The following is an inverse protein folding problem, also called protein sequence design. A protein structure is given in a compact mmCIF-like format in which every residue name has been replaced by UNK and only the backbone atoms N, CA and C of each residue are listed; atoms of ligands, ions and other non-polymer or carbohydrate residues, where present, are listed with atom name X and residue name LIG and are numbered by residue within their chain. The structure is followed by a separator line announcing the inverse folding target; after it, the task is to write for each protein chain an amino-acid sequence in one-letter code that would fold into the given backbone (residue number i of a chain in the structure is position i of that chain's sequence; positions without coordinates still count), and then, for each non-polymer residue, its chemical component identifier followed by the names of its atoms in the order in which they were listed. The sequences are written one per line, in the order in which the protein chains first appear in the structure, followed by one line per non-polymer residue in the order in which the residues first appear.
data_IF_286990728525
#
_entry.id   IF_286990728525
#
_cell.length_a   1.000
_cell.length_b   1.000
_cell.length_c   1.000
_cell.angle_alpha   90.00
_cell.angle_beta   90.00
_cell.angle_gamma   90.00
#
_symmetry.space_group_name_H-M   'P 1'
#
loop_
_entity.id
_entity.type
_entity.pdbx_description
1 polymer ?
#
# COMPACT_ATOMS: atom_id res chain seq x y z
N UNK A 1 16.25 20.36 -18.26
CA UNK A 1 15.74 21.10 -17.09
C UNK A 1 14.52 20.24 -16.27
N UNK A 2 15.33 19.77 -15.53
CA UNK A 2 13.86 19.05 -14.50
C UNK A 2 13.12 20.05 -13.96
N UNK A 3 11.89 20.22 -14.24
CA UNK A 3 10.99 21.05 -13.28
C UNK A 3 11.31 20.76 -11.54
N UNK A 4 11.00 21.92 -10.78
CA UNK A 4 11.62 21.87 -9.78
C UNK A 4 10.51 20.82 -8.76
N UNK A 5 10.79 20.29 -7.98
CA UNK A 5 9.63 19.47 -7.16
C UNK A 5 8.99 19.82 -6.78
N UNK A 6 7.36 19.68 -6.30
CA UNK A 6 6.01 20.38 -5.59
C UNK A 6 6.10 20.46 -4.61
N UNK A 7 7.11 19.75 -3.26
CA UNK A 7 7.45 19.21 -2.00
C UNK A 7 9.01 18.33 -2.42
N UNK A 8 9.36 19.27 -1.12
CA UNK A 8 10.54 18.61 -0.03
C UNK A 8 10.40 17.68 0.65
N UNK A 9 10.15 16.23 0.52
CA UNK A 9 10.89 15.52 1.16
C UNK A 9 11.70 14.47 1.37
N UNK A 10 13.80 15.50 0.73
CA UNK A 10 14.34 14.91 0.86
C UNK A 10 14.74 14.96 2.09
N UNK A 11 15.47 13.24 2.38
CA UNK A 11 15.90 12.86 3.14
C UNK A 11 15.24 12.06 4.38
N UNK A 12 14.35 12.28 4.57
CA UNK A 12 13.04 12.12 4.88
C UNK A 12 12.45 10.66 4.55
N UNK A 13 12.11 9.62 5.92
CA UNK A 13 11.56 8.31 5.95
C UNK A 13 9.61 8.36 5.99
N UNK A 14 9.50 7.14 5.20
CA UNK A 14 8.03 7.26 5.19
C UNK A 14 7.75 5.54 5.54
N UNK A 15 7.27 5.92 7.13
CA UNK A 15 7.09 4.38 7.86
C UNK A 15 5.90 4.14 7.65
N UNK A 16 4.71 5.14 7.98
CA UNK A 16 3.08 5.02 7.88
C UNK A 16 2.71 6.38 7.03
N UNK A 17 1.14 6.22 6.99
CA UNK A 17 0.44 7.31 6.29
C UNK A 17 0.39 8.47 7.12
N UNK A 18 0.44 8.26 8.48
CA UNK A 18 0.24 9.40 9.13
C UNK A 18 1.72 10.79 9.12
N UNK A 19 2.80 9.96 8.72
CA UNK A 19 4.11 10.61 8.22
C UNK A 19 3.77 11.62 7.26
N UNK A 20 2.59 11.80 6.46
CA UNK A 20 2.56 12.59 5.51
C UNK A 20 1.72 13.67 5.64
N UNK A 21 1.61 14.72 5.53
CA UNK A 21 0.27 16.00 5.36
C UNK A 21 -0.52 15.85 4.46
N UNK A 22 -1.55 16.58 4.12
CA UNK A 22 -2.44 16.76 2.70
C UNK A 22 -1.64 17.03 1.77
N UNK A 23 -1.00 18.20 1.53
CA UNK A 23 -0.14 19.43 0.58
C UNK A 23 1.17 18.03 -0.38
N UNK A 24 1.60 17.02 0.79
CA UNK A 24 2.41 16.24 0.48
C UNK A 24 1.49 14.90 -0.35
N UNK A 25 0.45 14.37 0.36
CA UNK A 25 -0.44 13.16 -0.43
C UNK A 25 -0.87 13.90 -1.87
N UNK A 26 -0.95 14.79 -2.16
CA UNK A 26 -1.60 15.62 -3.22
C UNK A 26 -0.30 15.84 -4.37
N UNK A 27 0.88 16.36 -3.57
CA UNK A 27 2.09 16.52 -4.56
C UNK A 27 2.14 15.45 -5.17
N UNK A 28 2.53 13.65 -4.29
CA UNK A 28 2.96 12.34 -4.66
C UNK A 28 1.91 12.18 -5.34
N UNK A 29 0.86 12.37 -5.73
CA UNK A 29 -0.13 11.81 -6.81
C UNK A 29 -0.18 12.80 -7.72
N UNK A 30 -0.24 13.68 -7.81
CA UNK A 30 0.25 14.59 -8.75
C UNK A 30 1.64 14.46 -9.72
N UNK A 31 2.83 14.20 -9.08
CA UNK A 31 4.43 13.59 -9.76
C UNK A 31 4.17 12.24 -9.68
N UNK A 32 3.24 11.77 -9.21
CA UNK A 32 3.44 9.83 -9.64
C UNK A 32 2.10 9.83 -11.10
N UNK A 33 1.19 11.26 -11.22
CA UNK A 33 0.57 11.04 -12.67
C UNK A 33 1.12 11.31 -13.59
N UNK A 34 2.12 12.43 -13.68
CA UNK A 34 3.02 12.83 -14.07
C UNK A 34 3.93 11.95 -14.69
N UNK A 35 4.57 11.20 -13.82
CA UNK A 35 5.62 10.20 -13.74
C UNK A 35 5.27 8.70 -14.86
N UNK A 36 3.82 8.71 -14.96
CA UNK A 36 3.26 7.56 -15.78
C UNK A 36 3.98 7.81 -17.45
N UNK A 37 4.06 8.75 -18.05
CA UNK A 37 4.80 9.43 -19.19
C UNK A 37 5.79 10.11 -19.14
N UNK A 38 6.32 10.00 -18.13
CA UNK A 38 7.72 10.56 -18.12
C UNK A 38 8.95 9.74 -17.65
N UNK A 39 9.79 9.60 -18.46
CA UNK A 39 11.12 8.38 -18.56
C UNK A 39 12.14 9.23 -18.22
N UNK A 40 12.65 10.58 -17.96
CA UNK A 40 13.46 10.85 -17.87
C UNK A 40 14.37 11.10 -16.15
N UNK A 41 15.29 10.11 -16.76
CA UNK A 41 16.52 9.36 -15.60
C UNK A 41 16.46 10.98 -14.54
N UNK A 42 16.10 10.80 -13.46
CA UNK A 42 16.11 11.53 -12.52
C UNK A 42 17.02 11.44 -11.10
N UNK A 43 16.79 10.50 -10.98
CA UNK A 43 17.93 9.60 -10.17
C UNK A 43 19.25 8.87 -10.70
N UNK A 44 19.73 9.59 -11.65
CA UNK A 44 21.04 8.56 -12.08
C UNK A 44 21.95 8.43 -11.11
N UNK A 45 22.83 7.12 -11.13
CA UNK A 45 23.45 7.32 -9.82
C UNK A 45 22.83 7.26 -8.81
N UNK A 46 22.13 7.36 -8.11
CA UNK A 46 21.47 6.53 -7.14
C UNK A 46 21.03 5.06 -6.88
N UNK A 47 20.97 4.75 -5.72
CA UNK A 47 21.14 3.28 -5.15
C UNK A 47 19.97 2.90 -4.82
N UNK A 48 18.75 2.19 -4.57
CA UNK A 48 17.63 1.78 -3.69
C UNK A 48 18.00 0.51 -2.96
N UNK A 49 18.03 -0.03 -2.09
CA UNK A 49 18.63 -1.21 -1.13
C UNK A 49 16.97 -1.56 -1.12
N UNK A 50 16.45 -2.79 -1.48
CA UNK A 50 15.06 -3.27 -1.18
C UNK A 50 15.32 -4.54 -0.35
N UNK A 51 15.16 -4.48 0.81
CA UNK A 51 15.62 -5.36 2.08
C UNK A 51 13.72 -5.93 2.38
N UNK A 52 14.11 -7.49 1.90
CA UNK A 52 12.54 -8.46 2.21
C UNK A 52 12.57 -9.15 3.23
N UNK A 53 12.48 -9.16 4.23
CA UNK A 53 12.02 -10.17 5.17
C UNK A 53 11.12 -11.22 4.84
N UNK A 54 9.97 -10.90 4.19
CA UNK A 54 8.97 -12.12 3.79
C UNK A 54 8.94 -11.92 2.19
N UNK A 55 8.68 -12.80 1.22
CA UNK A 55 8.72 -13.46 0.20
C UNK A 55 7.22 -11.81 -0.54
N UNK A 56 7.58 -10.92 -1.23
CA UNK A 56 7.29 -10.52 -2.28
C UNK A 56 7.15 -10.43 -3.74
N UNK A 57 6.67 -10.36 -4.82
CA UNK A 57 6.65 -10.60 -5.95
C UNK A 57 6.51 -9.06 -6.31
N UNK A 58 5.33 -8.47 -6.46
CA UNK A 58 4.47 -7.07 -7.09
C UNK A 58 5.76 -5.82 -6.36
N UNK A 59 5.59 -5.68 -4.65
CA UNK A 59 6.32 -4.80 -4.46
C UNK A 59 7.83 -4.74 -4.81
N UNK A 60 8.41 -5.96 -5.27
CA UNK A 60 9.68 -5.88 -5.25
C UNK A 60 10.26 -5.52 -6.62
N UNK A 61 9.23 -6.27 -7.27
CA UNK A 61 9.33 -5.80 -9.27
C UNK A 61 8.65 -4.30 -8.90
N UNK A 62 7.60 -3.80 -8.34
CA UNK A 62 7.33 -2.14 -8.78
C UNK A 62 8.16 -1.47 -8.49
N UNK A 63 8.80 -1.23 -7.20
CA UNK A 63 10.27 -0.55 -6.76
C UNK A 63 11.58 -0.88 -7.68
N UNK A 64 11.51 -2.04 -8.07
CA UNK A 64 12.83 -2.30 -8.90
C UNK A 64 12.91 -1.25 -10.35
N UNK A 65 11.71 -1.42 -10.92
CA UNK A 65 11.17 -1.05 -12.04
C UNK A 65 11.10 0.49 -12.11
N UNK A 66 10.22 0.96 -10.55
CA UNK A 66 10.40 2.24 -10.53
C UNK A 66 11.85 3.17 -10.50
N UNK A 67 12.46 2.32 -9.75
CA UNK A 67 14.33 2.73 -9.67
C UNK A 67 15.12 2.84 -11.02
N UNK A 68 14.75 1.89 -11.42
CA UNK A 68 15.30 1.88 -12.87
C UNK A 68 14.81 2.88 -13.88
N UNK A 69 13.46 2.50 -14.12
CA UNK A 69 12.41 3.79 -14.70
C UNK A 69 13.14 5.37 -14.58
N UNK A 70 14.10 5.61 -13.27
CA UNK A 70 14.27 6.93 -12.92
C UNK A 70 15.39 6.81 -13.13
N UNK A 71 16.63 5.91 -13.14
CA UNK A 71 17.84 6.04 -14.03
C UNK A 71 18.80 5.76 -12.73
N UNK A 72 18.21 4.89 -11.84
CA UNK A 72 18.87 4.67 -10.83
C UNK A 72 19.04 3.06 -10.64
N UNK A 73 19.34 2.47 -9.93
CA UNK A 73 19.80 1.08 -9.61
C UNK A 73 19.69 0.36 -8.14
N UNK A 74 18.38 -0.65 -8.30
CA UNK A 74 17.84 -1.30 -7.55
C UNK A 74 18.81 -2.52 -6.88
N UNK A 75 19.11 -2.58 -5.85
CA UNK A 75 19.84 -3.86 -5.24
C UNK A 75 18.52 -4.76 -4.25
N UNK A 76 18.16 -5.60 -4.64
CA UNK A 76 17.27 -7.02 -3.83
C UNK A 76 17.90 -7.63 -3.10
N UNK A 77 18.21 -7.72 -1.75
CA UNK A 77 18.15 -8.18 -0.50
C UNK A 77 16.99 -9.09 -0.29
N UNK A 78 17.46 -10.57 0.08
CA UNK A 78 16.58 -11.28 0.76
C UNK A 78 16.73 -11.50 2.21
N UNK A 79 16.07 -12.14 3.27
CA UNK A 79 16.25 -12.31 4.08
C UNK A 79 17.39 -12.91 4.47
N UNK A 80 17.52 -14.24 3.61
CA UNK A 80 18.63 -15.69 3.99
C UNK A 80 19.71 -15.33 3.20
N UNK A 81 20.24 -13.90 2.63
CA UNK A 81 21.32 -12.90 2.14
C UNK A 81 21.66 -12.33 3.07
N UNK A 82 20.87 -11.59 4.14
CA UNK A 82 21.19 -10.96 5.44
C UNK A 82 22.19 -11.40 6.57
N UNK A 83 22.92 -10.76 6.96
CA UNK A 83 23.51 -11.70 8.38
C UNK A 83 22.85 -11.74 9.51
N UNK A 84 22.07 -11.12 9.24
CA UNK A 84 20.52 -11.10 10.47
C UNK A 84 20.29 -12.60 11.04
N UNK A 85 20.19 -13.26 10.00
CA UNK A 85 20.30 -14.95 10.37
C UNK A 85 21.16 -15.15 11.64
N UNK A 86 22.26 -14.69 11.24
CA UNK A 86 23.71 -14.77 12.14
C UNK A 86 23.60 -14.40 12.92
N UNK A 87 23.48 -12.88 13.84
CA UNK A 87 23.27 -12.24 14.71
C UNK A 87 23.21 -11.25 14.97
N UNK A 88 23.61 -11.02 13.89
CA UNK A 88 23.97 -9.43 13.51
C UNK A 88 22.56 -8.38 13.79
N UNK A 89 22.84 -7.01 14.45
CA UNK A 89 21.67 -6.69 14.96
C UNK A 89 21.27 -5.81 13.79
N UNK A 90 20.03 -5.33 13.68
CA UNK A 90 19.12 -4.24 12.15
C UNK A 90 20.05 -3.04 12.36
N UNK A 91 20.03 -2.35 13.68
CA UNK A 91 20.54 -1.27 13.65
C UNK A 91 22.22 -1.35 13.10
N UNK A 92 23.03 -2.40 13.09
CA UNK A 92 24.08 -2.66 12.47
C UNK A 92 24.41 -2.86 11.16
N UNK A 93 23.11 -3.61 11.01
CA UNK A 93 22.97 -3.80 8.96
C UNK A 93 22.44 -2.34 8.08
N UNK A 94 21.65 -1.81 9.20
CA UNK A 94 21.29 -0.16 8.78
C UNK A 94 22.26 0.69 8.67
N UNK A 95 23.00 0.79 9.49
CA UNK A 95 24.34 1.65 9.21
C UNK A 95 25.20 1.10 8.00
N UNK A 96 25.69 0.02 8.16
CA UNK A 96 26.13 -0.23 6.93
C UNK A 96 25.83 0.20 5.28
N UNK A 97 24.48 -0.84 5.43
CA UNK A 97 23.29 -0.38 4.40
C UNK A 97 23.20 0.99 3.78
N UNK A 98 23.22 1.88 4.91
CA UNK A 98 23.56 3.39 4.76
C UNK A 98 24.46 3.74 4.00
N UNK A 99 25.43 3.28 3.85
CA UNK A 99 27.02 3.42 3.35
C UNK A 99 27.12 2.79 1.50
N UNK A 100 26.20 1.92 1.67
CA UNK A 100 25.95 1.45 0.30
C UNK A 100 25.22 1.68 -0.66
N UNK A 101 23.78 2.35 -0.04
CA UNK A 101 22.38 3.07 -0.91
C UNK A 101 22.19 4.29 -0.29
N UNK A 102 21.43 4.90 -1.42
CA UNK A 102 20.83 6.21 -1.05
C UNK A 102 19.35 6.59 -0.36
N UNK A 103 18.84 5.23 -0.69
CA UNK A 103 17.19 4.76 0.00
C UNK A 103 17.10 3.40 0.52
N UNK A 104 16.32 2.80 1.70
CA UNK A 104 15.46 1.47 1.32
C UNK A 104 14.19 1.72 1.80
N UNK A 105 13.82 0.80 0.84
CA UNK A 105 12.56 0.10 1.14
C UNK A 105 12.41 -1.08 1.73
N UNK A 106 11.83 -1.54 2.86
CA UNK A 106 11.63 -2.33 3.98
C UNK A 106 10.99 -2.88 3.90
N UNK A 107 10.53 -4.66 3.61
CA UNK A 107 9.61 -5.46 3.99
C UNK A 107 9.92 -6.10 4.91
N UNK A 108 9.03 -6.10 6.48
CA UNK A 108 9.03 -6.93 7.35
C UNK A 108 8.14 -6.76 7.97
N UNK A 109 7.57 -8.34 9.00
CA UNK A 109 6.36 -8.29 9.90
C UNK A 109 6.26 -7.24 10.85
N UNK A 110 7.17 -7.11 11.48
CA UNK A 110 7.60 -5.79 13.20
C UNK A 110 7.72 -4.73 12.06
N UNK A 111 6.56 -3.63 13.06
CA UNK A 111 6.92 -2.46 12.29
C UNK A 111 8.20 -1.76 13.61
N UNK A 112 7.97 -2.25 14.46
CA UNK A 112 8.94 -2.03 15.69
C UNK A 112 10.45 -2.35 14.94
N UNK A 113 10.49 -3.36 14.27
CA UNK A 113 11.33 -3.49 13.03
C UNK A 113 12.28 -2.68 12.82
N UNK A 114 11.23 -1.92 11.71
CA UNK A 114 10.95 -0.87 10.80
C UNK A 114 11.43 0.70 11.45
N UNK A 115 10.58 0.72 12.80
CA UNK A 115 11.34 1.82 12.97
C UNK A 115 12.18 1.92 13.95
N UNK A 116 13.21 0.82 13.96
CA UNK A 116 14.74 0.03 14.46
C UNK A 116 15.89 0.45 12.95
N UNK A 117 15.15 0.22 12.02
CA UNK A 117 15.80 -0.01 10.77
C UNK A 117 15.89 1.88 10.92
N UNK A 118 15.17 2.84 10.25
CA UNK A 118 14.81 3.99 10.33
C UNK A 118 15.55 4.80 11.46
N UNK A 119 15.77 4.36 12.25
CA UNK A 119 16.40 4.98 13.65
C UNK A 119 17.94 4.78 13.48
N UNK A 120 18.71 3.81 13.05
CA UNK A 120 19.59 3.59 12.77
C UNK A 120 20.03 3.91 11.34
N UNK A 121 19.63 3.97 10.68
CA UNK A 121 20.11 4.24 9.22
C UNK A 121 20.15 5.86 9.05
N UNK A 122 21.06 6.80 7.56
CA UNK A 122 21.57 8.04 8.11
C UNK A 122 20.83 7.99 6.38
N UNK A 123 20.21 7.59 5.83
CA UNK A 123 19.11 7.82 4.47
C UNK A 123 17.59 7.68 4.56
N UNK A 124 16.84 7.69 3.52
CA UNK A 124 15.77 7.49 3.84
C UNK A 124 15.34 6.08 4.01
N UNK A 125 14.05 5.76 4.82
CA UNK A 125 13.49 4.69 4.91
C UNK A 125 12.12 4.51 4.68
N UNK A 126 11.72 3.01 3.79
CA UNK A 126 9.98 3.51 2.74
C UNK A 126 9.59 2.16 3.31
N UNK A 127 9.01 2.67 4.20
CA UNK A 127 7.68 1.12 4.77
C UNK A 127 6.98 0.25 3.31
N UNK A 128 7.65 -0.59 2.94
CA UNK A 128 7.09 -2.04 1.87
C UNK A 128 6.01 -2.47 1.92
N UNK A 129 5.61 -2.70 3.29
CA UNK A 129 5.10 -2.98 4.02
C UNK A 129 5.30 -3.97 5.92
N UNK A 130 4.39 -3.48 6.75
CA UNK A 130 4.42 -4.37 8.01
C UNK A 130 2.94 -5.02 8.08
N UNK A 131 3.27 -5.84 9.36
CA UNK A 131 1.77 -6.07 9.88
C UNK A 131 1.05 -4.56 10.34
N UNK A 132 1.62 -3.27 10.35
CA UNK A 132 0.58 -2.24 10.98
C UNK A 132 0.53 -1.66 10.11
N UNK A 133 1.37 -1.82 8.63
CA UNK A 133 0.61 -0.24 7.55
C UNK A 133 1.23 -0.99 6.46
N UNK A 134 0.81 -0.60 5.44
CA UNK A 134 0.72 -0.57 3.92
C UNK A 134 0.86 0.65 3.52
N UNK A 135 1.69 2.00 3.18
CA UNK A 135 1.63 3.42 3.11
C UNK A 135 2.03 3.15 1.49
N UNK A 136 2.20 2.66 0.73
CA UNK A 136 2.66 2.64 -0.69
C UNK A 136 1.65 2.03 -1.28
N UNK A 137 0.78 1.46 -1.00
CA UNK A 137 -0.57 0.72 -1.42
C UNK A 137 -1.70 1.35 -1.25
N UNK A 138 -2.26 2.46 0.24
CA UNK A 138 -3.07 3.56 0.16
C UNK A 138 -2.69 4.53 -0.75
N UNK A 139 -1.25 4.80 -0.71
CA UNK A 139 -1.07 5.99 -2.18
C UNK A 139 -1.62 5.35 -3.47
N UNK A 140 -1.60 4.23 -3.88
CA UNK A 140 -1.49 3.51 -4.96
C UNK A 140 -3.25 3.76 -5.58
N UNK A 141 -3.90 3.08 -4.25
CA UNK A 141 -5.20 3.34 -3.76
C UNK A 141 -5.86 4.48 -4.37
N UNK A 142 -5.56 5.43 -3.76
CA UNK A 142 -5.76 6.94 -3.91
C UNK A 142 -5.34 7.36 -4.83
N UNK A 143 -4.62 6.98 -5.69
CA UNK A 143 -4.26 7.58 -7.28
C UNK A 143 -5.22 6.50 -8.31
N UNK A 144 -5.88 5.70 -7.81
CA UNK A 144 -6.55 4.33 -8.53
C UNK A 144 -7.89 5.31 -8.70
N UNK A 145 -8.59 5.80 -7.38
CA UNK A 145 -9.87 6.34 -7.29
C UNK A 145 -9.47 7.67 -8.13
N UNK A 146 -8.45 8.42 -7.76
CA UNK A 146 -8.50 9.56 -8.62
C UNK A 146 -8.47 9.61 -10.32
N UNK A 147 -7.92 8.37 -10.74
CA UNK A 147 -7.57 8.31 -12.03
C UNK A 147 -9.44 7.71 -12.76
N UNK A 148 -9.96 7.39 -11.73
CA UNK A 148 -10.72 6.54 -12.38
C UNK A 148 -12.51 7.48 -12.02
N UNK A 149 -12.40 7.87 -10.70
CA UNK A 149 -13.38 9.19 -10.25
C UNK A 149 -13.36 10.73 -10.43
N UNK A 150 -12.08 10.93 -10.84
CA UNK A 150 -11.53 12.72 -11.04
C UNK A 150 -11.25 13.10 -9.54
N UNK A 151 -11.50 12.49 -8.79
CA UNK A 151 -11.12 13.38 -7.49
C UNK A 151 -11.11 12.47 -6.18
N UNK A 152 -11.16 12.92 -5.30
CA UNK A 152 -10.69 12.15 -4.00
C UNK A 152 -11.63 12.88 -2.61
N UNK A 153 -12.31 13.92 -3.07
CA UNK A 153 -12.62 14.76 -1.68
C UNK A 153 -14.17 13.96 -2.26
N UNK A 154 -14.35 13.85 -0.57
CA UNK A 154 -16.04 13.23 -0.62
C UNK A 154 -16.54 11.60 -1.32
N UNK A 155 -15.15 11.37 -1.61
CA UNK A 155 -15.35 9.47 -2.03
C UNK A 155 -15.74 8.79 -1.04
N UNK A 156 -16.98 7.92 -1.02
CA UNK A 156 -17.58 7.12 -0.03
C UNK A 156 -16.53 5.41 -0.46
N UNK A 157 -15.39 5.48 0.39
CA UNK A 157 -15.33 3.60 0.24
C UNK A 157 -15.92 2.73 1.20
N UNK A 158 -16.48 1.70 0.98
CA UNK A 158 -16.95 0.42 1.33
C UNK A 158 -15.73 -0.50 1.40
N UNK A 159 -15.39 -0.94 2.75
CA UNK A 159 -14.47 -1.81 3.14
C UNK A 159 -14.84 -2.66 3.26
N UNK A 160 -14.84 -4.36 3.08
CA UNK A 160 -15.43 -5.24 3.74
C UNK A 160 -14.30 -6.61 3.54
N UNK A 161 -14.30 -6.95 4.90
CA UNK A 161 -13.38 -8.16 5.02
C UNK A 161 -12.55 -8.10 6.77
N UNK A 162 -11.72 -8.34 6.51
CA UNK A 162 -10.72 -8.43 7.57
C UNK A 162 -9.95 -6.79 7.51
N UNK A 163 -9.87 -6.50 8.98
CA UNK A 163 -9.44 -5.14 9.12
C UNK A 163 -7.85 -5.20 9.07
N UNK A 164 -7.16 -5.47 8.02
CA UNK A 164 -5.97 -5.62 7.74
C UNK A 164 -4.73 -4.25 8.02
N UNK A 165 -4.17 -3.93 7.86
CA UNK A 165 -2.67 -2.95 7.44
C UNK A 165 -3.28 -2.29 6.17
N UNK A 166 -3.80 -2.81 5.10
CA UNK A 166 -4.34 -1.93 4.21
C UNK A 166 -5.21 -1.34 4.78
N UNK A 167 -6.35 -1.80 5.42
CA UNK A 167 -7.78 -0.83 6.05
C UNK A 167 -7.02 -0.11 6.79
N UNK A 168 -6.08 -0.26 7.66
CA UNK A 168 -5.66 0.78 8.31
C UNK A 168 -4.88 1.93 7.70
N UNK A 169 -4.06 1.83 6.65
CA UNK A 169 -3.26 2.54 5.79
C UNK A 169 -4.55 3.62 4.86
N UNK A 170 -5.42 2.85 4.14
CA UNK A 170 -6.36 3.23 3.45
C UNK A 170 -7.11 4.59 4.07
N UNK A 171 -7.60 4.16 5.54
CA UNK A 171 -8.07 5.07 6.77
C UNK A 171 -7.37 5.92 6.87
N UNK A 172 -6.40 6.31 7.31
CA UNK A 172 -5.08 7.05 7.41
C UNK A 172 -5.06 8.39 6.24
N UNK A 173 -5.07 7.65 5.05
CA UNK A 173 -4.96 8.50 4.08
C UNK A 173 -6.17 9.12 3.47
N UNK A 174 -7.90 8.21 3.25
CA UNK A 174 -8.61 9.01 3.67
C UNK A 174 -8.87 10.22 4.28
N UNK A 175 -8.53 9.99 5.67
CA UNK A 175 -8.82 11.11 6.30
C UNK A 175 -8.28 12.54 6.42
N UNK A 176 -6.68 12.08 5.16
CA UNK A 176 -5.74 13.52 4.87
C UNK A 176 -6.45 13.71 3.45
N UNK A 177 -7.53 13.05 2.84
CA UNK A 177 -7.67 13.68 1.51
C UNK A 177 -8.75 14.34 1.49
N UNK A 178 -10.18 13.52 2.56
CA UNK A 178 -11.22 14.35 2.36
C UNK A 178 -12.46 13.16 1.71
N UNK A 179 -11.74 11.52 2.06
CA UNK A 179 -12.98 10.40 1.93
C UNK A 179 -13.26 9.91 3.02
N UNK A 180 -13.90 8.93 2.97
CA UNK A 180 -14.61 8.54 4.46
C UNK A 180 -14.84 7.06 3.98
N UNK A 181 -14.17 6.57 5.46
CA UNK A 181 -14.49 4.75 4.94
C UNK A 181 -15.18 4.43 6.05
N UNK A 182 -16.62 3.82 5.60
CA UNK A 182 -17.66 2.70 6.19
C UNK A 182 -16.52 1.18 6.03
N UNK A 183 -16.33 0.33 6.91
CA UNK A 183 -15.71 -0.40 7.10
C UNK A 183 -16.32 -1.63 7.39
N UNK A 184 -16.94 -2.63 7.04
CA UNK A 184 -17.38 -3.85 7.19
C UNK A 184 -16.82 -5.57 7.80
N UNK A 185 -16.40 -5.07 9.40
CA UNK A 185 -15.34 -6.48 9.91
C UNK A 185 -16.46 -7.32 10.61
N UNK A 186 -16.15 -8.45 10.54
CA UNK A 186 -17.08 -9.24 11.60
C UNK A 186 -16.05 -9.29 13.43
N UNK A 187 -17.17 -9.72 14.33
CA UNK A 187 -16.28 -9.59 15.37
C UNK A 187 -15.30 -10.04 15.39
N UNK A 188 -14.06 -9.65 16.26
CA UNK A 188 -12.58 -10.26 16.05
C UNK A 188 -11.87 -10.19 14.84
N UNK A 189 -12.04 -9.14 13.97
CA UNK A 189 -11.74 -8.87 12.78
C UNK A 189 -11.67 -7.88 12.49
N UNK A 190 -12.15 -6.53 13.60
CA UNK A 190 -11.77 -5.21 13.43
C UNK A 190 -10.30 -4.79 13.15
N UNK A 191 -10.49 -3.58 12.48
CA UNK A 191 -9.27 -2.85 12.64
C UNK A 191 -8.56 -2.06 13.97
N UNK A 192 -7.50 -2.00 14.33
CA UNK A 192 -7.28 -1.41 15.73
C UNK A 192 -7.94 -0.48 15.96
N UNK A 193 -7.66 -0.05 17.93
CA UNK A 193 -8.92 1.56 17.80
C UNK A 193 -8.15 2.23 17.07
N UNK A 194 -8.93 3.06 16.69
CA UNK A 194 -8.26 4.76 16.99
C UNK A 194 -7.56 4.59 15.38
N UNK A 195 -8.41 3.59 14.80
CA UNK A 195 -8.55 3.93 12.75
C UNK A 195 -9.57 4.92 12.84
N UNK A 196 -9.59 5.61 11.67
CA UNK A 196 -10.30 6.85 11.46
C UNK A 196 -11.13 6.05 10.11
N UNK A 197 -12.33 5.14 10.61
CA UNK A 197 -13.55 4.36 9.85
C UNK A 197 -14.41 4.54 10.69
N UNK A 198 -15.71 4.44 10.19
CA UNK A 198 -17.02 4.16 10.58
C UNK A 198 -17.25 2.53 10.40
N UNK A 199 -17.55 1.86 11.54
CA UNK A 199 -17.12 0.57 11.69
C UNK A 199 -18.78 -0.18 11.82
N UNK A 200 -19.45 -0.85 10.98
CA UNK A 200 -20.39 -1.52 10.74
C UNK A 200 -20.65 -2.99 10.88
N UNK A 201 -21.29 -3.65 10.71
CA UNK A 201 -21.36 -5.61 10.64
C UNK A 201 -21.88 -6.15 9.50
N UNK A 202 -22.62 -5.25 8.77
CA UNK A 202 -23.68 -5.52 7.71
C UNK A 202 -22.90 -5.49 6.58
N UNK A 203 -21.77 -6.06 5.86
CA UNK A 203 -21.09 -5.58 4.23
C UNK A 203 -22.11 -4.63 3.26
N UNK A 204 -23.60 -4.93 3.67
CA UNK A 204 -23.94 -4.00 3.00
C UNK A 204 -24.67 -2.35 3.28
N UNK A 205 -24.24 -2.43 4.80
CA UNK A 205 -23.96 -0.98 4.89
C UNK A 205 -22.81 -0.27 5.11
N UNK A 206 -21.73 -1.08 4.48
CA UNK A 206 -20.47 -0.47 3.93
C UNK A 206 -20.39 -0.56 2.18
N UNK A 207 -21.20 -1.55 1.75
CA UNK A 207 -21.18 -1.40 0.29
C UNK A 207 -22.37 0.12 -0.10
N UNK A 208 -23.49 0.41 0.43
CA UNK A 208 -24.32 1.06 0.34
C UNK A 208 -24.08 2.79 -0.42
N UNK A 209 -24.40 2.65 -1.53
CA UNK A 209 -24.01 4.01 -2.09
C UNK A 209 -22.37 4.28 -2.39
N UNK A 210 -21.45 3.27 -1.94
CA UNK A 210 -19.98 3.42 -2.46
C UNK A 210 -19.57 3.80 -3.57
N UNK A 211 -18.71 4.75 -3.77
CA UNK A 211 -17.78 4.92 -4.74
C UNK A 211 -16.93 3.78 -5.27
N UNK A 212 -16.30 3.31 -4.33
CA UNK A 212 -15.40 2.41 -4.04
C UNK A 212 -15.80 1.17 -3.38
N UNK A 213 -15.74 -0.15 -3.58
CA UNK A 213 -15.54 -1.39 -2.89
C UNK A 213 -14.39 -1.75 -2.71
N UNK A 214 -13.85 -1.98 -1.42
CA UNK A 214 -12.59 -2.68 -0.90
C UNK A 214 -12.68 -3.38 -0.15
N UNK A 215 -11.69 -4.63 -0.48
CA UNK A 215 -11.64 -6.32 0.24
C UNK A 215 -9.94 -6.36 0.41
N UNK A 216 -9.58 -7.13 1.21
CA UNK A 216 -8.15 -7.75 1.03
C UNK A 216 -8.23 -9.70 0.96
N UNK A 217 -7.34 -9.78 0.68
CA UNK A 217 -7.22 -11.69 1.40
C UNK A 217 -7.42 -12.32 2.59
N UNK A 218 -8.53 -12.77 2.75
CA UNK A 218 -8.16 -13.55 4.25
C UNK A 218 -7.60 -14.11 4.72
N UNK A 219 -6.90 -15.17 4.02
CA UNK A 219 -5.87 -15.78 4.74
C UNK A 219 -4.52 -15.83 4.40
N UNK A 220 -3.34 -15.18 4.89
CA UNK A 220 -2.06 -14.58 4.60
C UNK A 220 -1.12 -15.81 4.84
N UNK A 221 -1.16 -16.15 6.63
CA UNK A 221 -0.16 -15.90 7.39
C UNK A 221 -0.75 -17.43 8.05
N UNK A 222 -0.58 -18.12 8.85
CA UNK A 222 -1.28 -18.77 9.96
C UNK A 222 -1.05 -20.73 9.47
N UNK A 223 -2.08 -21.09 10.65
CA UNK A 223 -2.36 -22.60 10.47
C UNK A 223 -3.14 -22.74 9.36
N UNK A 224 -3.41 -24.31 9.06
CA UNK A 224 -4.33 -24.19 8.45
C UNK A 224 -5.23 -24.73 9.00
N UNK A 225 -5.85 -24.45 10.26
CA UNK A 225 -6.90 -24.78 11.33
C UNK A 225 -6.99 -22.78 11.59
N UNK A 226 -6.31 -21.87 11.38
CA UNK A 226 -6.76 -20.62 11.99
C UNK A 226 -7.27 -20.49 10.23
N UNK A 227 -6.69 -20.68 9.45
CA UNK A 227 -7.42 -20.63 7.75
C UNK A 227 -7.99 -21.07 7.32
N UNK A 228 -8.86 -22.12 7.54
CA UNK A 228 -10.22 -22.81 7.92
C UNK A 228 -11.46 -22.03 8.53
N UNK A 229 -11.28 -21.33 9.73
CA UNK A 229 -11.76 -20.45 10.87
C UNK A 229 -12.12 -19.31 10.16
N UNK A 230 -11.18 -18.62 9.85
CA UNK A 230 -10.97 -17.23 9.01
C UNK A 230 -12.14 -17.57 7.92
N UNK A 231 -11.75 -18.97 7.39
CA UNK A 231 -12.63 -18.66 5.91
C UNK A 231 -14.30 -18.91 6.06
N UNK A 232 -14.53 -19.63 7.07
CA UNK A 232 -15.79 -20.07 7.54
C UNK A 232 -16.67 -18.19 8.22
N UNK A 233 -16.25 -17.43 9.26
CA UNK A 233 -16.16 -16.20 9.61
C UNK A 233 -16.00 -14.82 8.62
N UNK A 234 -15.54 -15.06 7.58
CA UNK A 234 -15.43 -14.51 6.93
C UNK A 234 -16.35 -14.69 5.29
N UNK A 235 -16.41 -15.54 5.11
CA UNK A 235 -17.33 -15.70 4.23
C UNK A 235 -18.78 -15.07 3.64
N UNK A 236 -19.71 -14.36 4.80
CA UNK A 236 -20.65 -13.55 5.05
C UNK A 236 -19.91 -11.94 4.21
N UNK A 237 -18.87 -11.68 4.53
CA UNK A 237 -17.79 -11.01 3.73
C UNK A 237 -17.61 -10.39 2.46
N UNK A 238 -17.31 -11.91 1.34
CA UNK A 238 -17.24 -12.04 0.64
C UNK A 238 -17.63 -10.88 -0.54
N UNK A 239 -17.13 -10.42 -1.36
CA UNK A 239 -17.65 -8.96 -2.56
C UNK A 239 -17.74 -9.80 -3.57
N UNK A 240 -19.23 -9.87 -4.14
CA UNK A 240 -20.06 -10.83 -4.91
C UNK A 240 -20.92 -9.71 -6.14
N UNK A 241 -21.57 -10.03 -6.90
CA UNK A 241 -22.15 -9.28 -7.75
C UNK A 241 -22.98 -8.58 -7.19
N UNK A 242 -24.33 -9.57 -6.22
CA UNK A 242 -24.90 -8.99 -5.44
C UNK A 242 -24.71 -7.87 -4.30
N UNK A 243 -23.51 -7.97 -3.77
CA UNK A 243 -22.89 -6.73 -2.89
C UNK A 243 -22.63 -5.70 -3.78
N UNK A 244 -21.83 -5.80 -4.83
CA UNK A 244 -21.64 -4.80 -5.90
C UNK A 244 -22.55 -3.97 -6.26
N UNK A 245 -23.49 -4.79 -6.34
CA UNK A 245 -25.44 -4.03 -6.89
C UNK A 245 -25.56 -3.07 -5.91
N UNK A 246 -25.38 -2.89 -4.81
CA UNK A 246 -25.67 -2.09 -3.38
C UNK A 246 -25.06 -1.11 -3.90
N UNK A 247 -23.99 -0.87 -4.54
CA UNK A 247 -22.77 0.49 -4.35
C UNK A 247 -22.83 1.15 -5.00
N UNK A 248 -22.71 2.30 -5.43
CA UNK A 248 -22.72 3.36 -6.52
C UNK A 248 -22.82 2.98 -7.82
N UNK A 249 -23.64 3.45 -8.85
CA UNK A 249 -23.75 2.87 -10.85
C UNK A 249 -22.53 2.86 -10.93
N UNK A 250 -21.47 3.98 -10.83
CA UNK A 250 -20.21 3.63 -11.12
C UNK A 250 -19.25 3.48 -10.09
N UNK A 251 -19.52 3.12 -9.23
CA UNK A 251 -18.70 2.05 -8.12
C UNK A 251 -17.64 1.53 -8.79
N UNK A 252 -16.33 1.44 -8.33
CA UNK A 252 -15.11 0.93 -8.69
C UNK A 252 -14.67 -0.49 -7.90
N UNK A 253 -14.01 -1.19 -8.01
CA UNK A 253 -13.52 -2.72 -7.11
C UNK A 253 -12.28 -2.39 -7.28
N UNK A 254 -11.81 -2.41 -5.41
CA UNK A 254 -10.04 -2.16 -5.31
C UNK A 254 -10.04 -3.74 -4.92
N UNK A 255 -8.37 -4.01 -5.00
CA UNK A 255 -7.89 -5.09 -4.03
C UNK A 255 -6.40 -5.68 -4.40
N UNK A 256 -5.57 -5.11 -3.28
CA UNK A 256 -4.17 -5.05 -3.03
C UNK A 256 -3.65 -6.45 -3.93
N UNK A 257 -4.11 -7.26 -4.05
CA UNK A 257 -3.62 -8.39 -4.53
C UNK A 257 -2.56 -9.09 -3.69
N UNK A 258 -2.48 -10.37 -3.90
CA UNK A 258 -3.31 -11.49 -4.52
C UNK A 258 -4.86 -11.74 -4.18
N UNK A 259 -5.61 -11.90 -5.22
CA UNK A 259 -7.02 -12.23 -4.68
C UNK A 259 -7.05 -13.42 -5.06
N UNK A 260 -7.76 -13.98 -4.07
CA UNK A 260 -8.63 -15.45 -4.40
C UNK A 260 -10.13 -15.90 -4.68
N UNK A 261 -10.28 -15.63 -5.67
CA UNK A 261 -11.16 -16.24 -6.75
C UNK A 261 -12.33 -17.02 -5.79
N UNK A 262 -13.43 -16.38 -4.96
CA UNK A 262 -14.18 -17.41 -4.65
C UNK A 262 -14.40 -17.61 -2.73
N UNK A 263 -13.35 -16.98 -2.61
CA UNK A 263 -12.80 -16.27 -0.82
C UNK A 263 -13.49 -15.07 -1.18
N UNK A 264 -12.70 -13.74 -0.69
CA UNK A 264 -13.01 -12.54 -0.45
C UNK A 264 -13.44 -11.90 -1.56
N UNK A 265 -13.33 -12.08 -2.64
CA UNK A 265 -14.04 -11.60 -3.89
C UNK A 265 -14.58 -13.09 -5.20
N UNK A 266 -15.59 -12.61 -5.93
CA UNK A 266 -15.78 -13.68 -6.79
C UNK A 266 -15.52 -13.57 -8.24
N UNK A 267 -14.87 -14.12 -8.81
CA UNK A 267 -13.82 -13.85 -10.70
C UNK A 267 -14.78 -13.10 -11.09
N UNK A 268 -16.33 -13.03 -11.20
CA UNK A 268 -16.99 -12.42 -11.64
C UNK A 268 -16.76 -10.90 -11.67
N UNK A 269 -16.76 -10.10 -10.05
CA UNK A 269 -16.13 -9.32 -9.58
C UNK A 269 -14.65 -8.77 -9.83
N UNK A 270 -13.62 -9.86 -9.41
CA UNK A 270 -12.00 -9.49 -9.94
C UNK A 270 -11.73 -9.18 -11.14
N UNK A 271 -12.46 -9.45 -12.43
CA UNK A 271 -12.50 -9.95 -13.60
C UNK A 271 -13.47 -8.87 -14.76
N UNK A 272 -14.67 -7.91 -13.43
CA UNK A 272 -15.88 -7.85 -14.34
C UNK A 272 -15.18 -6.31 -14.48
N UNK A 273 -15.94 -5.58 -15.08
CA UNK A 273 -15.91 -4.26 -15.81
C UNK A 273 -15.58 -2.80 -15.05
N UNK A 274 -16.08 -3.25 -13.71
CA UNK A 274 -16.16 -2.40 -12.24
C UNK A 274 -14.68 -2.79 -11.80
N UNK A 275 -14.10 -3.58 -11.88
CA UNK A 275 -12.73 -4.05 -11.41
C UNK A 275 -11.79 -2.88 -11.92
N UNK A 276 -11.08 -2.44 -10.75
CA UNK A 276 -9.83 -1.62 -10.65
C UNK A 276 -8.38 -2.28 -10.76
N UNK A 277 -8.59 -3.17 -10.00
CA UNK A 277 -7.37 -3.92 -9.52
C UNK A 277 -6.19 -3.73 -10.30
N UNK A 278 -6.16 -4.37 -11.34
CA UNK A 278 -5.04 -3.77 -12.36
C UNK A 278 -4.41 -2.29 -12.61
N UNK A 279 -5.02 -1.64 -12.75
CA UNK A 279 -4.79 0.03 -12.67
C UNK A 279 -4.01 0.46 -11.27
N UNK A 280 -4.54 -0.44 -10.07
CA UNK A 280 -4.09 -0.21 -8.47
C UNK A 280 -2.89 -0.87 -8.90
N UNK A 281 -2.83 -2.18 -9.41
CA UNK A 281 -1.49 -2.92 -9.47
C UNK A 281 -0.30 -2.05 -10.34
N UNK A 282 -0.26 -1.17 -11.00
CA UNK A 282 0.17 -0.61 -12.11
C UNK A 282 0.35 1.40 -11.35
N UNK A 283 -0.51 1.55 -10.52
CA UNK A 283 -0.16 2.62 -10.17
C UNK A 283 0.83 2.68 -8.64
N UNK A 284 1.11 0.97 -8.31
CA UNK A 284 2.02 0.63 -7.15
C UNK A 284 3.04 1.66 -8.20
N UNK A 285 3.77 1.29 -9.01
CA UNK A 285 4.78 1.45 -9.57
C UNK A 285 5.19 3.16 -9.48
N UNK A 286 3.68 3.96 -10.41
CA UNK A 286 4.07 5.23 -10.12
C UNK A 286 4.23 6.22 -8.67
N UNK A 287 3.78 5.53 -8.24
CA UNK A 287 3.34 6.53 -6.49
C UNK A 287 4.82 6.18 -5.88
N UNK A 288 5.64 4.72 -6.11
CA UNK A 288 6.93 4.67 -5.55
C UNK A 288 7.93 5.45 -6.77
N UNK A 289 8.13 5.41 -8.03
CA UNK A 289 8.73 6.81 -8.63
C UNK A 289 8.68 8.09 -7.99
N UNK A 290 7.16 8.72 -7.40
CA UNK A 290 7.37 9.71 -6.75
C UNK A 290 7.73 9.72 -5.67
N UNK A 291 7.21 9.03 -4.78
CA UNK A 291 8.26 8.90 -3.56
C UNK A 291 9.58 8.47 -3.54
N UNK A 292 10.40 7.83 -4.57
CA UNK A 292 11.43 7.97 -4.42
C UNK A 292 12.09 9.26 -4.79
N UNK A 293 11.52 9.37 -6.07
CA UNK A 293 11.88 11.16 -6.85
C UNK A 293 11.94 12.32 -5.83
N UNK A 294 10.96 12.56 -4.62
CA UNK A 294 10.56 13.31 -3.58
C UNK A 294 11.94 13.12 -2.47
N UNK A 295 12.02 11.52 -2.33
CA UNK A 295 12.74 11.37 -1.52
C UNK A 295 14.21 11.84 -1.72
N UNK A 296 14.50 11.74 -2.51
CA UNK A 296 16.12 11.81 -3.04
C UNK A 296 16.27 13.22 -3.55
N UNK A 297 15.37 13.83 -4.18
CA UNK A 297 15.69 14.96 -4.23
C UNK A 297 16.02 14.90 -5.68
#
# INVERSE_FOLDING_TARGET
MTLPLPVDLSGRSLLRVGDLVPAEVEAILDLAGELKHDLTPRLAGRTLGLVFMQPSTRTRLSFSAAMAQLGGMPISLRSDELQLSRGESIGDTARVLSRYVDVAAIRTLSHDDLETWAEAATIPVINALTQAEHPCQALADALTIRDRLGGLDGVRIGWVGDGTNVLVSLAGLAALTGMRVVAACPSGYEPPPGTPVELVRDPREAADRADVLVTDIWTSLGTDEEAAQRLRDLEPYRVDGALLATAAPGAVVLHCLPAHPGEEITAEVLYGPRSAVWDEAENRLHVQKALLALLLG
#
